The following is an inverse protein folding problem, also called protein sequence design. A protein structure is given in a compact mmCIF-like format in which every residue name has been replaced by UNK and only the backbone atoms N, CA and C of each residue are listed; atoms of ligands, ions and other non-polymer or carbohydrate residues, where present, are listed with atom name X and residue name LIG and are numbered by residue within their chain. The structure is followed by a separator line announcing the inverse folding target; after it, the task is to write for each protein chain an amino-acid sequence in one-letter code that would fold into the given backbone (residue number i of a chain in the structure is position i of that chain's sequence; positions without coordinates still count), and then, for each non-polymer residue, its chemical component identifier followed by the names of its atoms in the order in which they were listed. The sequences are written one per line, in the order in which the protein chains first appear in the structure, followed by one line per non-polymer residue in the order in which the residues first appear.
data_IF_742186084727
#
_entry.id   IF_742186084727
#
_cell.length_a   1.000
_cell.length_b   1.000
_cell.length_c   1.000
_cell.angle_alpha   90.00
_cell.angle_beta   90.00
_cell.angle_gamma   90.00
#
_symmetry.space_group_name_H-M   'P 1'
#
loop_
_entity.id
_entity.type
_entity.pdbx_description
1 polymer ?
#
# COMPACT_ATOMS: atom_id res chain seq x y z
N UNK A 1 -64.86 -38.40 -20.94
CA UNK A 1 -63.37 -38.42 -21.55
C UNK A 1 -63.34 -37.70 -21.18
N UNK A 2 -62.76 -37.64 -20.01
CA UNK A 2 -61.38 -36.51 -19.49
C UNK A 2 -60.28 -36.23 -19.83
N UNK A 3 -59.81 -35.16 -20.77
CA UNK A 3 -58.07 -34.80 -21.34
C UNK A 3 -57.74 -33.97 -20.30
N UNK A 4 -56.52 -34.91 -19.17
CA UNK A 4 -55.96 -34.08 -17.98
C UNK A 4 -54.27 -33.24 -19.20
N UNK A 5 -54.18 -32.63 -18.79
CA UNK A 5 -53.23 -31.49 -19.48
C UNK A 5 -52.12 -31.54 -17.90
N UNK A 6 -51.39 -32.12 -18.22
CA UNK A 6 -50.17 -31.94 -17.34
C UNK A 6 -49.35 -30.82 -17.96
N UNK A 7 -49.10 -30.04 -17.13
CA UNK A 7 -48.13 -28.72 -17.46
C UNK A 7 -47.42 -29.05 -16.40
N UNK A 8 -45.72 -29.61 -16.97
CA UNK A 8 -44.55 -29.94 -16.39
C UNK A 8 -43.61 -28.38 -16.46
N UNK A 9 -43.81 -27.51 -15.26
CA UNK A 9 -42.83 -26.15 -14.92
C UNK A 9 -41.43 -26.72 -15.13
N UNK A 10 -40.68 -26.34 -16.85
CA UNK A 10 -39.32 -26.69 -16.39
C UNK A 10 -38.38 -25.58 -15.06
N UNK A 11 -38.34 -25.31 -13.96
CA UNK A 11 -37.82 -24.25 -13.31
C UNK A 11 -36.43 -24.46 -13.93
N UNK A 12 -35.80 -23.18 -14.42
CA UNK A 12 -34.89 -23.57 -15.37
C UNK A 12 -34.50 -22.21 -13.62
N UNK A 13 -33.49 -23.22 -12.30
CA UNK A 13 -32.68 -22.85 -11.56
C UNK A 13 -31.34 -22.01 -11.84
N UNK A 14 -31.23 -21.10 -12.63
CA UNK A 14 -30.28 -19.94 -12.74
C UNK A 14 -29.42 -19.82 -12.02
N UNK A 15 -28.55 -20.70 -11.17
CA UNK A 15 -27.39 -20.78 -10.61
C UNK A 15 -26.05 -19.57 -11.05
N UNK A 16 -26.64 -18.37 -10.67
CA UNK A 16 -25.57 -17.15 -11.02
C UNK A 16 -24.18 -17.19 -10.16
N UNK A 17 -23.28 -18.30 -10.75
CA UNK A 17 -22.36 -18.18 -10.12
C UNK A 17 -21.50 -16.76 -10.76
N UNK A 18 -21.29 -16.05 -9.67
CA UNK A 18 -20.35 -15.11 -9.59
C UNK A 18 -18.96 -15.13 -9.44
N UNK A 19 -18.61 -15.41 -10.81
CA UNK A 19 -17.37 -15.61 -11.25
C UNK A 19 -16.58 -14.38 -10.91
N UNK A 20 -15.75 -14.11 -9.82
CA UNK A 20 -15.04 -13.35 -9.47
C UNK A 20 -13.91 -13.31 -10.47
N UNK A 21 -13.82 -12.37 -11.42
CA UNK A 21 -12.67 -12.39 -12.67
C UNK A 21 -11.41 -12.29 -11.70
N UNK A 22 -11.39 -13.80 -12.11
CA UNK A 22 -9.28 -13.36 -11.51
C UNK A 22 -8.66 -13.10 -12.52
N UNK A 23 -8.07 -11.64 -12.21
CA UNK A 23 -7.25 -11.16 -13.25
C UNK A 23 -5.97 -11.91 -12.89
N UNK A 24 -5.65 -12.25 -14.69
CA UNK A 24 -4.66 -12.69 -14.85
C UNK A 24 -3.38 -11.96 -14.93
N UNK A 25 -3.27 -11.23 -14.12
CA UNK A 25 -1.87 -10.50 -13.82
C UNK A 25 -0.56 -11.52 -13.50
N UNK A 26 0.15 -11.78 -14.86
CA UNK A 26 0.97 -12.63 -15.09
C UNK A 26 2.17 -11.13 -14.38
N UNK A 27 3.01 -11.37 -13.30
CA UNK A 27 4.23 -10.21 -13.34
C UNK A 27 5.20 -11.07 -12.76
N UNK A 28 6.45 -10.66 -13.79
CA UNK A 28 7.52 -10.87 -14.04
C UNK A 28 8.79 -10.18 -13.48
N UNK A 29 8.10 -9.01 -12.15
CA UNK A 29 8.83 -7.82 -11.45
C UNK A 29 8.72 -8.43 -10.38
N UNK A 30 10.20 -7.97 -9.82
CA UNK A 30 10.63 -8.32 -8.31
C UNK A 30 10.61 -6.69 -8.04
N UNK A 31 10.08 -6.68 -6.65
CA UNK A 31 9.58 -5.82 -5.68
C UNK A 31 10.52 -5.92 -3.94
N UNK A 32 10.90 -4.67 -3.52
CA UNK A 32 11.49 -4.86 -2.11
C UNK A 32 10.31 -3.90 -1.54
N UNK A 33 9.73 -4.57 -0.01
CA UNK A 33 8.43 -3.81 0.52
C UNK A 33 9.13 -3.43 1.86
N UNK A 34 8.94 -2.60 2.32
CA UNK A 34 9.36 -2.09 3.87
C UNK A 34 7.91 -2.12 4.55
N UNK A 35 7.49 -3.04 5.53
CA UNK A 35 6.54 -2.86 6.39
C UNK A 35 6.76 -1.20 7.67
N UNK A 36 7.72 -1.41 7.71
CA UNK A 36 8.56 0.41 8.44
C UNK A 36 8.63 -0.61 10.27
N UNK A 37 7.90 -1.09 10.29
CA UNK A 37 8.12 -1.42 12.05
C UNK A 37 8.83 -2.84 12.52
N UNK A 38 9.01 -3.27 13.61
CA UNK A 38 9.29 -5.06 13.57
C UNK A 38 8.82 -6.08 13.32
N UNK A 39 9.17 -6.69 12.84
CA UNK A 39 8.21 -8.11 12.41
C UNK A 39 6.69 -8.50 13.42
N UNK A 40 5.91 -8.67 13.24
CA UNK A 40 4.91 -8.86 14.10
C UNK A 40 4.33 -7.98 14.87
N UNK A 41 4.74 -6.59 14.57
CA UNK A 41 4.70 -5.24 15.16
C UNK A 41 3.03 -5.09 14.39
N UNK A 42 1.85 -4.98 15.56
CA UNK A 42 0.22 -4.75 14.99
C UNK A 42 -0.01 -3.50 13.92
N UNK A 43 1.05 -2.51 13.96
CA UNK A 43 0.77 -1.75 12.31
C UNK A 43 1.68 -2.36 11.31
N UNK A 44 2.47 -2.63 11.56
CA UNK A 44 3.43 -3.68 10.67
C UNK A 44 3.07 -4.39 9.71
N UNK A 45 2.11 -5.27 10.85
CA UNK A 45 1.74 -6.89 10.19
C UNK A 45 0.54 -6.34 9.13
N UNK A 46 -0.21 -5.34 9.48
CA UNK A 46 -1.58 -5.05 8.47
C UNK A 46 -1.11 -4.56 7.26
N UNK A 47 0.13 -3.36 7.10
CA UNK A 47 0.75 -3.65 6.15
C UNK A 47 1.13 -4.47 5.79
N UNK A 48 1.79 -5.07 6.14
CA UNK A 48 2.57 -6.41 5.77
C UNK A 48 1.66 -7.46 4.76
N UNK A 49 0.46 -7.58 5.33
CA UNK A 49 -0.67 -8.63 5.13
C UNK A 49 -1.07 -8.09 3.73
N UNK A 50 -1.56 -6.86 3.72
CA UNK A 50 -1.73 -5.99 2.46
C UNK A 50 -0.91 -6.17 1.31
N UNK A 51 0.32 -6.15 1.68
CA UNK A 51 1.10 -5.95 0.73
C UNK A 51 1.66 -7.98 -0.17
N UNK A 52 1.45 -8.74 0.84
CA UNK A 52 1.07 -10.00 0.71
C UNK A 52 0.02 -10.46 -0.39
N UNK A 53 -0.92 -10.11 0.10
CA UNK A 53 -2.44 -10.25 -0.48
C UNK A 53 -2.33 -9.61 -2.08
N UNK A 54 -1.80 -8.00 -1.88
CA UNK A 54 -0.84 -7.79 -3.30
C UNK A 54 -0.06 -8.51 -4.34
N UNK A 55 0.89 -9.17 -3.48
CA UNK A 55 1.67 -9.62 -4.45
C UNK A 55 1.15 -11.62 -5.08
N UNK A 56 0.26 -12.00 -3.87
CA UNK A 56 -0.15 -13.13 -4.78
C UNK A 56 -1.54 -12.77 -5.64
N UNK A 57 -2.25 -11.81 -5.49
CA UNK A 57 -2.97 -11.24 -6.91
C UNK A 57 -2.22 -10.74 -8.36
N UNK A 58 -1.36 -10.31 -7.81
CA UNK A 58 -0.18 -9.87 -8.94
C UNK A 58 0.61 -11.18 -9.50
N UNK A 59 0.90 -11.84 -8.75
CA UNK A 59 2.28 -12.96 -9.16
C UNK A 59 3.15 -12.34 -8.90
N UNK A 60 3.17 -11.18 -8.79
CA UNK A 60 4.77 -10.54 -8.31
C UNK A 60 5.66 -11.26 -7.44
N UNK A 61 6.97 -11.44 -7.51
CA UNK A 61 7.86 -11.51 -6.64
C UNK A 61 8.59 -10.37 -5.53
N UNK A 62 8.33 -10.41 -4.10
CA UNK A 62 8.11 -9.64 -3.24
C UNK A 62 8.86 -10.00 -1.78
N UNK A 63 10.31 -9.03 -1.69
CA UNK A 63 11.16 -9.33 -0.49
C UNK A 63 10.55 -8.22 0.51
N UNK A 64 10.04 -8.92 1.74
CA UNK A 64 10.26 -7.92 2.96
C UNK A 64 11.17 -7.57 3.54
N UNK A 65 11.57 -6.43 4.05
CA UNK A 65 12.47 -5.73 5.13
C UNK A 65 12.18 -4.94 6.22
N UNK A 66 12.16 -5.59 7.16
CA UNK A 66 11.40 -4.96 8.55
C UNK A 66 12.38 -3.70 9.12
N UNK A 67 12.60 -2.45 9.44
CA UNK A 67 12.94 -1.40 9.60
C UNK A 67 13.32 -0.91 11.12
N UNK A 68 12.42 -1.64 11.62
CA UNK A 68 12.78 -0.97 13.42
C UNK A 68 11.84 -0.06 13.96
N UNK A 69 10.71 0.52 12.66
CA UNK A 69 10.83 2.06 12.93
C UNK A 69 12.36 3.14 13.26
N UNK A 70 13.13 2.43 12.66
CA UNK A 70 14.59 3.11 12.75
C UNK A 70 15.32 3.96 11.26
N UNK A 71 15.32 5.04 11.30
CA UNK A 71 15.64 5.55 10.13
C UNK A 71 17.21 4.94 9.66
N UNK A 72 17.89 4.81 10.67
CA UNK A 72 19.14 4.30 10.24
C UNK A 72 19.50 3.04 9.51
N UNK A 73 18.31 2.33 10.32
CA UNK A 73 18.31 0.65 9.60
C UNK A 73 17.67 0.92 8.43
N UNK A 74 16.16 1.56 8.35
CA UNK A 74 16.21 1.84 7.05
C UNK A 74 17.01 2.12 5.85
N UNK A 75 17.91 3.04 6.18
CA UNK A 75 18.26 4.26 4.99
C UNK A 75 19.50 2.86 4.80
N UNK A 76 20.01 1.86 5.57
CA UNK A 76 21.19 0.77 5.45
C UNK A 76 20.26 -0.52 4.74
N UNK A 77 19.20 -0.61 4.92
CA UNK A 77 18.48 -1.66 3.96
C UNK A 77 18.16 -1.44 2.84
N UNK A 78 18.02 0.56 2.53
CA UNK A 78 17.46 0.58 1.38
C UNK A 78 18.85 0.60 0.38
N UNK A 79 20.17 0.60 0.74
CA UNK A 79 21.12 0.87 0.11
C UNK A 79 21.24 -0.73 -0.05
N UNK A 80 21.20 -1.65 0.68
CA UNK A 80 21.33 -3.03 0.18
C UNK A 80 20.04 -3.47 -0.93
N UNK A 81 19.00 -2.96 -0.68
CA UNK A 81 17.45 -2.92 -1.43
C UNK A 81 18.27 -2.86 -3.14
N UNK A 82 18.46 -1.57 -3.16
CA UNK A 82 19.28 -0.80 -4.15
C UNK A 82 20.50 -1.77 -5.11
N UNK A 83 21.08 -1.85 -4.42
CA UNK A 83 22.39 -2.80 -4.95
C UNK A 83 21.33 -4.29 -5.41
N UNK A 84 20.65 -5.11 -5.00
CA UNK A 84 19.91 -6.08 -5.73
C UNK A 84 19.47 -5.80 -7.21
N UNK A 85 19.30 -4.43 -7.21
CA UNK A 85 18.81 -4.00 -8.25
C UNK A 85 17.09 -4.56 -8.35
N UNK A 86 16.52 -4.64 -7.73
CA UNK A 86 14.77 -4.82 -8.15
C UNK A 86 14.17 -4.19 -9.10
N UNK A 87 13.11 -4.21 -9.41
CA UNK A 87 12.29 -3.48 -10.34
C UNK A 87 11.23 -2.53 -9.70
N UNK A 88 11.24 -2.81 -8.50
CA UNK A 88 10.65 -1.09 -7.63
C UNK A 88 11.02 -1.72 -6.38
N UNK A 89 10.90 -0.51 -5.58
CA UNK A 89 10.76 -0.66 -3.82
C UNK A 89 9.94 0.55 -3.15
N UNK A 90 9.15 0.31 -2.34
CA UNK A 90 8.42 0.66 -1.07
C UNK A 90 8.48 0.83 -0.15
N UNK A 91 8.41 2.02 0.16
CA UNK A 91 9.11 2.61 1.77
C UNK A 91 8.07 3.68 2.71
N UNK A 92 8.41 3.99 3.68
CA UNK A 92 7.89 4.91 4.55
C UNK A 92 8.99 5.87 3.93
N UNK A 93 8.35 7.33 4.53
CA UNK A 93 9.36 8.19 4.11
C UNK A 93 9.49 8.75 5.54
N UNK A 94 9.43 8.04 6.04
CA UNK A 94 9.91 8.51 7.96
C UNK A 94 11.30 8.87 8.07
N UNK A 95 12.76 8.47 7.12
CA UNK A 95 13.52 9.15 7.12
C UNK A 95 13.50 10.91 6.98
N UNK A 96 12.68 10.95 6.15
CA UNK A 96 12.43 12.15 5.87
C UNK A 96 13.37 12.74 4.11
N UNK A 97 12.91 13.70 3.50
CA UNK A 97 13.49 13.91 2.09
C UNK A 97 14.68 14.31 1.93
N UNK A 98 15.75 15.29 2.98
CA UNK A 98 17.08 15.22 3.03
C UNK A 98 17.76 13.88 3.26
N UNK A 99 17.57 12.83 3.66
CA UNK A 99 18.24 11.97 4.44
C UNK A 99 18.19 10.58 2.94
N UNK A 100 16.50 10.55 2.55
CA UNK A 100 16.56 9.49 1.35
C UNK A 100 16.70 10.19 0.24
N UNK A 101 16.74 11.34 -0.58
CA UNK A 101 17.10 11.98 -1.84
C UNK A 101 18.57 11.26 -2.38
N UNK A 102 19.66 11.31 -1.94
CA UNK A 102 20.46 11.01 -2.27
C UNK A 102 21.03 9.26 -2.74
N UNK A 103 19.83 8.58 -2.04
CA UNK A 103 19.99 7.46 -2.03
C UNK A 103 18.77 6.57 -2.76
N UNK A 104 17.37 7.92 -3.03
CA UNK A 104 16.72 7.42 -4.18
C UNK A 104 16.85 8.04 -5.48
N UNK A 105 17.52 9.43 -5.38
CA UNK A 105 18.40 9.44 -7.12
C UNK A 105 19.07 8.73 -7.21
N UNK A 106 19.94 7.65 -6.68
CA UNK A 106 20.69 6.91 -7.31
C UNK A 106 19.90 5.53 -7.45
N UNK A 107 19.14 5.08 -6.90
CA UNK A 107 17.96 4.01 -7.50
C UNK A 107 17.34 4.63 -8.67
N UNK A 108 17.11 5.59 -8.75
CA UNK A 108 16.39 5.60 -10.23
C UNK A 108 17.02 6.10 -11.21
N UNK A 109 18.48 6.51 -11.04
CA UNK A 109 19.41 6.42 -11.86
C UNK A 109 19.25 4.94 -12.90
N UNK A 110 19.32 3.59 -11.86
CA UNK A 110 19.31 2.41 -12.10
C UNK A 110 17.95 2.08 -12.60
N UNK A 111 17.04 2.84 -12.58
CA UNK A 111 16.04 2.36 -13.34
C UNK A 111 14.86 1.51 -12.44
N UNK A 112 15.37 1.94 -10.87
CA UNK A 112 14.24 0.99 -9.86
C UNK A 112 12.95 2.22 -9.64
N UNK A 113 12.00 1.82 -9.50
CA UNK A 113 10.68 2.70 -9.39
C UNK A 113 10.38 2.37 -7.89
N UNK A 114 10.77 3.82 -7.42
CA UNK A 114 9.95 4.07 -6.11
C UNK A 114 8.69 4.84 -5.40
N UNK A 115 8.05 3.97 -4.90
CA UNK A 115 7.13 4.66 -3.91
C UNK A 115 7.21 4.81 -2.49
N UNK A 116 6.62 5.67 -1.93
CA UNK A 116 5.89 5.76 -1.05
C UNK A 116 4.71 5.73 -0.56
N UNK A 117 4.82 5.13 0.90
CA UNK A 117 3.31 4.41 1.76
C UNK A 117 3.25 5.29 3.24
N UNK A 118 2.24 5.55 3.65
CA UNK A 118 1.55 5.87 4.98
C UNK A 118 2.32 7.45 5.65
N UNK A 119 4.02 7.26 5.60
CA UNK A 119 4.61 8.67 5.07
C UNK A 119 4.93 8.94 3.98
N UNK A 120 4.81 10.72 3.52
CA UNK A 120 5.08 10.82 2.07
C UNK A 120 6.63 11.27 2.28
N UNK A 121 7.22 11.29 1.64
CA UNK A 121 8.33 12.39 0.90
C UNK A 121 7.64 13.23 -0.18
N UNK A 122 7.70 14.45 0.45
CA UNK A 122 7.06 15.27 -0.50
C UNK A 122 7.49 16.11 -1.14
N UNK A 123 8.99 16.66 -1.31
CA UNK A 123 9.95 17.16 -2.07
C UNK A 123 10.15 16.05 -2.73
N UNK A 124 10.38 14.92 -2.80
CA UNK A 124 10.70 13.81 -3.91
C UNK A 124 9.78 13.67 -4.52
N UNK A 125 8.12 13.21 -3.58
CA UNK A 125 6.67 13.16 -4.65
C UNK A 125 6.62 14.28 -5.61
N UNK A 126 6.90 15.71 -5.35
CA UNK A 126 6.23 16.79 -5.69
C UNK A 126 8.02 16.83 -7.55
N UNK A 127 8.94 16.26 -7.24
CA UNK A 127 9.56 16.38 -8.17
C UNK A 127 9.88 15.30 -9.27
N UNK A 128 9.63 14.37 -8.59
CA UNK A 128 9.45 12.90 -9.55
C UNK A 128 8.38 12.18 -9.78
N UNK A 129 7.43 12.75 -9.87
CA UNK A 129 5.94 11.96 -9.95
C UNK A 129 5.61 12.27 -11.25
N UNK A 130 6.00 12.76 -11.91
CA UNK A 130 5.84 12.38 -13.43
C UNK A 130 6.44 11.25 -14.24
N UNK A 131 7.95 10.59 -13.08
CA UNK A 131 8.88 9.93 -13.33
C UNK A 131 8.46 8.36 -12.62
N UNK A 132 7.18 8.46 -12.19
CA UNK A 132 6.39 7.05 -11.33
C UNK A 132 6.69 6.80 -9.78
N UNK A 133 6.66 8.39 -9.62
CA UNK A 133 7.00 8.37 -8.03
C UNK A 133 6.13 8.78 -7.67
N UNK A 134 5.40 7.70 -6.24
CA UNK A 134 4.12 8.04 -6.13
C UNK A 134 3.60 8.23 -4.72
N UNK A 135 3.06 7.95 -4.32
CA UNK A 135 2.58 7.97 -2.82
C UNK A 135 1.04 7.13 -2.75
N UNK A 136 1.20 6.35 -1.73
CA UNK A 136 -0.03 5.57 -1.31
C UNK A 136 -0.11 5.55 0.49
N UNK A 137 -1.25 6.36 0.62
CA UNK A 137 -2.21 6.63 1.80
C UNK A 137 -2.76 7.69 1.89
N UNK A 138 -3.06 8.12 3.34
CA UNK A 138 -3.79 9.51 3.90
C UNK A 138 -3.42 10.70 3.87
N UNK A 139 -3.81 11.80 3.51
CA UNK A 139 -3.04 13.49 3.93
C UNK A 139 -3.24 13.07 5.58
N UNK A 140 -2.54 12.77 6.28
CA UNK A 140 -2.42 12.64 7.77
C UNK A 140 -2.81 14.08 8.20
N UNK A 141 -2.50 15.03 7.79
CA UNK A 141 -2.88 16.31 8.55
C UNK A 141 -3.99 16.36 8.97
N UNK A 142 -4.71 16.61 7.42
CA UNK A 142 -6.11 17.10 6.83
C UNK A 142 -7.31 15.83 7.71
N UNK A 143 -6.19 14.59 8.03
CA UNK A 143 -6.89 13.56 8.96
C UNK A 143 -6.79 14.18 10.16
N UNK A 144 -5.84 14.38 10.69
CA UNK A 144 -5.82 14.69 12.41
C UNK A 144 -6.50 16.22 12.36
N UNK A 145 -6.27 17.22 12.20
CA UNK A 145 -7.18 18.09 11.48
C UNK A 145 -8.77 18.04 11.66
N UNK A 146 -9.00 17.15 10.92
CA UNK A 146 -10.32 17.10 11.01
C UNK A 146 -11.27 16.09 12.29
N UNK A 147 -10.32 15.13 12.72
CA UNK A 147 -10.64 14.23 13.41
C UNK A 147 -10.63 15.11 15.14
N UNK A 148 -9.64 16.15 15.26
CA UNK A 148 -9.46 17.46 16.08
C UNK A 148 -10.81 17.75 15.77
N UNK A 149 -11.15 18.59 15.06
CA UNK A 149 -12.50 19.29 14.64
C UNK A 149 -13.44 18.77 15.32
N UNK A 150 -13.69 17.41 14.63
CA UNK A 150 -14.77 16.47 15.00
C UNK A 150 -15.06 16.31 16.36
N UNK A 151 -13.80 15.95 17.21
CA UNK A 151 -13.43 15.74 18.61
C UNK A 151 -14.16 17.17 19.38
N UNK A 152 -13.48 18.31 18.99
CA UNK A 152 -14.55 19.80 19.37
C UNK A 152 -15.69 19.81 19.56
N UNK A 153 -16.64 19.33 18.31
CA UNK A 153 -17.69 19.68 18.26
C UNK A 153 -18.85 18.51 18.90
N UNK A 154 -17.68 17.75 19.09
CA UNK A 154 -18.86 16.32 19.77
C UNK A 154 -18.94 16.47 20.80
N UNK A 155 -17.67 16.70 21.89
CA UNK A 155 -17.50 17.00 22.94
C UNK A 155 -18.36 18.19 23.55
N UNK A 156 -18.55 19.76 22.40
CA UNK A 156 -19.03 20.79 22.89
C UNK A 156 -17.84 21.28 23.44
N UNK A 157 -16.43 21.32 22.95
CA UNK A 157 -15.27 22.09 24.00
C UNK A 157 -15.60 23.48 23.13
N UNK A 158 -14.70 24.26 24.17
CA UNK A 158 -14.61 25.94 24.27
C UNK A 158 -13.24 26.68 24.11
N UNK A 159 -13.23 27.48 23.74
CA UNK A 159 -11.83 28.15 23.94
C UNK A 159 -11.32 28.21 25.48
N UNK A 160 -10.39 27.74 26.05
CA UNK A 160 -10.07 27.48 27.43
C UNK A 160 -10.07 26.47 28.25
N UNK A 161 -11.23 25.82 27.56
CA UNK A 161 -11.77 24.29 27.81
C UNK A 161 -10.42 23.28 28.33
N UNK A 162 -10.53 22.30 29.15
CA UNK A 162 -8.87 21.58 29.75
C UNK A 162 -9.54 20.44 29.49
#
# INVERSE_FOLDING_TARGET
MKKIFAIIALFFAFASTSAVAKNDYSCDKKFIFFPGGPEGGPFGTIVYNGAVAAAEHTGCDVDYYWSQWNSEIMIKQFKEAVALQPDGIAIYGFPGDAAMRPIIQEAREMGIVITTMNTPLPDLESEYKTEGFGYAGADLFDAGFNLGKKAVEVCGLQAGDK
#
